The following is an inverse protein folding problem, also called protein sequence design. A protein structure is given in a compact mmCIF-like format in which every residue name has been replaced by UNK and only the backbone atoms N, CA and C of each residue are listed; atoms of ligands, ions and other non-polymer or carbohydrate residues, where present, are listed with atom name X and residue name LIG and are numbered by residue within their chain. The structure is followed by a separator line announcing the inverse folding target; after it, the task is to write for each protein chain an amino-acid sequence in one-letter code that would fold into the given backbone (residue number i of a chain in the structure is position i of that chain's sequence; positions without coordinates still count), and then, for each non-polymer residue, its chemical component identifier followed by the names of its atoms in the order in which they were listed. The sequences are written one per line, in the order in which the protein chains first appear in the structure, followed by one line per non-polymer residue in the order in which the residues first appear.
data_IF_341320399292
#
_entry.id   IF_341320399292
#
_cell.length_a   1.000
_cell.length_b   1.000
_cell.length_c   1.000
_cell.angle_alpha   90.00
_cell.angle_beta   90.00
_cell.angle_gamma   90.00
#
_symmetry.space_group_name_H-M   'P 1'
#
loop_
_entity.id
_entity.type
_entity.pdbx_description
1 polymer ?
#
# COMPACT_ATOMS: atom_id res chain seq x y z
N UNK A 1 -7.46 -6.33 32.12
CA UNK A 1 -8.05 -6.01 30.72
C UNK A 1 -7.28 -4.39 30.37
N UNK A 2 -6.80 -4.55 29.34
CA UNK A 2 -5.73 -2.79 28.95
C UNK A 2 -6.83 -2.50 28.75
N UNK A 3 -6.92 -0.91 29.76
CA UNK A 3 -7.71 0.05 28.96
C UNK A 3 -7.34 1.11 28.31
N UNK A 4 -6.35 1.24 27.88
CA UNK A 4 -5.82 1.67 26.60
C UNK A 4 -6.53 1.90 25.67
N UNK A 5 -6.86 3.20 24.84
CA UNK A 5 -7.58 3.06 23.64
C UNK A 5 -6.42 2.87 22.49
N UNK A 6 -6.78 2.01 21.78
CA UNK A 6 -5.52 2.02 20.87
C UNK A 6 -5.57 2.98 20.14
N UNK A 7 -3.86 3.27 19.84
CA UNK A 7 -3.61 3.98 18.86
C UNK A 7 -4.08 4.19 17.25
N UNK A 8 -4.29 5.67 16.98
CA UNK A 8 -4.88 6.09 15.88
C UNK A 8 -4.36 5.32 14.48
N UNK A 9 -5.53 5.06 14.17
CA UNK A 9 -4.61 4.63 12.45
C UNK A 9 -5.00 5.62 11.31
N UNK A 10 -4.21 5.97 10.58
CA UNK A 10 -4.31 6.38 9.32
C UNK A 10 -4.12 5.92 7.72
N UNK A 11 -4.86 6.02 6.96
CA UNK A 11 -4.93 5.58 5.65
C UNK A 11 -3.79 7.02 4.94
N UNK A 12 -2.17 6.78 4.67
CA UNK A 12 -1.56 8.08 4.09
C UNK A 12 -1.41 7.53 1.96
N UNK A 13 -2.13 6.51 1.99
CA UNK A 13 -2.43 6.61 0.23
C UNK A 13 -2.71 5.66 0.04
N UNK A 14 -3.43 4.88 -1.41
CA UNK A 14 -4.00 4.43 -1.91
C UNK A 14 -3.48 3.95 -3.85
N UNK A 15 -3.47 2.68 -3.94
CA UNK A 15 -2.96 2.91 -5.53
C UNK A 15 -3.69 1.43 -6.24
N UNK A 16 -3.52 1.62 -7.14
CA UNK A 16 -4.47 0.67 -8.13
C UNK A 16 -3.65 0.55 -9.29
N UNK A 17 -3.72 -0.54 -10.23
CA UNK A 17 -3.50 -1.30 -11.67
C UNK A 17 -4.74 -0.89 -12.06
N UNK A 18 -5.15 -0.81 -13.35
CA UNK A 18 -6.34 -0.62 -14.45
C UNK A 18 -6.68 -2.18 -13.74
N UNK A 19 -7.95 -2.37 -13.80
CA UNK A 19 -8.53 -3.87 -14.26
C UNK A 19 -7.87 -4.79 -15.52
N UNK A 20 -7.75 -5.88 -15.45
CA UNK A 20 -7.75 -6.71 -16.42
C UNK A 20 -7.05 -8.36 -16.39
N UNK A 21 -7.08 -8.66 -17.19
CA UNK A 21 -6.00 -9.91 -16.97
C UNK A 21 -5.45 -10.21 -18.31
N UNK A 22 -4.09 -9.16 -18.35
CA UNK A 22 -3.29 -9.03 -19.72
C UNK A 22 -2.22 -10.03 -19.64
N UNK A 23 -2.11 -11.28 -19.30
CA UNK A 23 -1.21 -12.20 -18.98
C UNK A 23 0.80 -12.28 -18.57
N UNK A 24 0.67 -11.06 -17.71
CA UNK A 24 1.52 -11.09 -17.12
C UNK A 24 1.23 -11.13 -15.03
N UNK A 25 2.14 -11.86 -14.83
CA UNK A 25 2.14 -11.97 -12.96
C UNK A 25 2.10 -11.18 -12.39
N UNK A 26 0.66 -11.86 -11.40
CA UNK A 26 0.08 -10.98 -10.25
C UNK A 26 0.77 -9.61 -9.55
N UNK A 27 2.29 -10.76 -9.22
CA UNK A 27 3.17 -9.37 -7.99
C UNK A 27 3.18 -7.98 -9.34
N UNK A 28 3.66 -8.22 -10.73
CA UNK A 28 3.65 -6.59 -11.34
C UNK A 28 2.20 -6.29 -11.05
N UNK A 29 1.33 -6.63 -10.89
CA UNK A 29 0.23 -5.24 -10.96
C UNK A 29 0.26 -5.38 -9.15
N UNK A 30 0.25 -5.88 -8.12
CA UNK A 30 0.41 -5.51 -6.98
C UNK A 30 2.05 -4.69 -6.99
N UNK A 31 3.11 -5.13 -7.24
CA UNK A 31 3.79 -3.41 -7.86
C UNK A 31 3.48 -2.42 -8.13
N UNK A 32 2.60 -2.24 -9.03
CA UNK A 32 2.39 -1.00 -9.81
C UNK A 32 1.49 -0.09 -8.56
N UNK A 33 -0.04 -1.11 -8.25
CA UNK A 33 -0.68 -0.73 -7.18
C UNK A 33 0.41 -0.06 -5.92
N UNK A 34 1.18 -0.83 -5.22
CA UNK A 34 2.15 -0.37 -4.25
C UNK A 34 2.94 0.95 -4.71
N UNK A 35 3.45 0.89 -5.84
CA UNK A 35 4.05 2.30 -6.06
C UNK A 35 3.12 3.61 -6.04
N UNK A 36 1.85 3.28 -6.55
CA UNK A 36 1.18 4.35 -6.60
C UNK A 36 0.30 4.79 -5.33
N UNK A 37 0.31 3.85 -4.26
CA UNK A 37 -0.11 4.26 -3.12
C UNK A 37 1.36 5.02 -2.22
N UNK A 38 2.56 4.59 -2.63
CA UNK A 38 3.62 5.24 -1.91
C UNK A 38 3.56 6.52 -2.23
N UNK A 39 3.64 7.01 -3.42
CA UNK A 39 3.56 8.28 -4.08
C UNK A 39 2.39 9.19 -3.82
N UNK A 40 1.33 8.48 -3.61
CA UNK A 40 0.30 9.20 -3.11
C UNK A 40 0.48 9.73 -1.35
N UNK A 41 0.89 9.14 -1.02
CA UNK A 41 1.31 9.24 0.64
C UNK A 41 2.86 9.68 1.16
N UNK A 42 3.30 10.13 -0.19
CA UNK A 42 4.73 10.89 -0.16
C UNK A 42 6.04 9.98 0.60
N UNK A 43 5.95 8.54 0.73
CA UNK A 43 6.46 8.19 1.39
C UNK A 43 7.96 6.81 0.33
N UNK A 44 8.94 6.78 0.36
CA UNK A 44 9.91 5.93 -0.12
C UNK A 44 9.70 4.67 0.83
N UNK A 45 10.09 3.36 -0.63
CA UNK A 45 9.70 2.42 0.30
C UNK A 45 10.75 1.23 1.70
N UNK A 46 11.84 2.47 1.51
CA UNK A 46 12.57 1.94 2.95
C UNK A 46 11.88 2.18 4.20
N UNK A 47 11.04 3.24 4.17
CA UNK A 47 10.28 3.41 5.46
C UNK A 47 9.29 2.38 5.81
N UNK A 48 8.82 1.95 4.85
CA UNK A 48 8.15 0.50 4.85
C UNK A 48 8.63 -0.06 5.58
N UNK A 49 7.95 -0.92 6.87
CA UNK A 49 8.69 -1.69 8.23
C UNK A 49 7.89 -3.20 7.56
N UNK A 50 6.59 -3.30 7.12
CA UNK A 50 6.06 -4.61 6.84
C UNK A 50 5.20 -4.74 5.75
N UNK A 51 5.32 -5.90 4.29
CA UNK A 51 4.62 -5.76 3.75
C UNK A 51 4.03 -7.18 3.44
#
# INVERSE_FOLDING_TARGET
MSTASPEPVYILGAGMHPWGKWGRDFTEYGVVAARAALAEAGLHWRQIQLV
#
